data_IF_502881387702
#
_entry.id   IF_502881387702
#
_cell.length_a   1.000
_cell.length_b   1.000
_cell.length_c   1.000
_cell.angle_alpha   90.00
_cell.angle_beta   90.00
_cell.angle_gamma   90.00
#
_symmetry.space_group_name_H-M   'P 1'
#
loop_
_entity.id
_entity.type
_entity.pdbx_description
1 polymer ?
#
# COMPACT_ATOMS: atom_id res chain seq x y z
N UNK A 1 -11.92 -9.47 -18.57
CA UNK A 1 -11.55 -9.32 -18.14
C UNK A 1 -11.08 -9.20 -17.72
N UNK A 2 -10.97 -8.56 -17.50
CA UNK A 2 -10.52 -8.42 -17.20
C UNK A 2 -10.85 -8.12 -16.34
N UNK A 3 -10.40 -7.91 -16.11
CA UNK A 3 -9.80 -7.67 -14.97
C UNK A 3 -10.58 -6.88 -13.53
N UNK A 4 -11.65 -7.67 -13.24
CA UNK A 4 -11.96 -6.83 -12.67
C UNK A 4 -10.75 -7.09 -11.29
N UNK A 5 -10.45 -8.07 -11.32
CA UNK A 5 -9.31 -7.74 -10.27
C UNK A 5 -8.77 -6.60 -10.10
N UNK A 6 -8.57 -6.00 -10.96
CA UNK A 6 -7.35 -4.80 -10.78
C UNK A 6 -8.00 -3.68 -10.82
N UNK A 7 -9.29 -4.15 -10.53
CA UNK A 7 -10.42 -3.11 -9.94
C UNK A 7 -11.18 -2.57 -8.75
N UNK A 8 -10.12 -3.76 -8.07
CA UNK A 8 -10.66 -4.06 -6.99
C UNK A 8 -9.68 -3.46 -6.08
N UNK A 9 -10.10 -2.83 -4.63
CA UNK A 9 -9.84 -1.73 -3.66
C UNK A 9 -9.01 -2.99 -2.80
N UNK A 10 -8.10 -2.29 -2.15
CA UNK A 10 -7.50 -3.71 -1.07
C UNK A 10 -8.07 -2.68 -0.16
N UNK A 11 -8.19 -3.64 1.03
CA UNK A 11 -7.79 -3.87 2.28
C UNK A 11 -6.37 -3.45 3.33
N UNK A 12 -6.66 -2.73 4.45
CA UNK A 12 -5.13 -2.45 5.06
C UNK A 12 -4.97 -3.78 5.10
N UNK A 13 -5.13 -4.63 5.09
CA UNK A 13 -4.58 -6.16 5.57
C UNK A 13 -4.35 -6.72 4.32
N UNK A 14 -5.36 -6.70 3.82
CA UNK A 14 -4.19 -6.54 1.94
C UNK A 14 -2.92 -6.07 1.74
N UNK A 15 -2.82 -5.23 1.97
CA UNK A 15 -1.49 -4.12 1.47
C UNK A 15 -0.56 -4.83 2.51
N UNK A 16 -1.13 -4.59 3.80
CA UNK A 16 0.16 -5.18 4.55
C UNK A 16 0.18 -6.59 4.58
N UNK A 17 -0.13 -7.67 3.80
CA UNK A 17 0.29 -8.83 3.07
C UNK A 17 0.97 -8.55 2.11
N UNK A 18 0.49 -7.25 0.97
CA UNK A 18 1.30 -7.32 -0.22
C UNK A 18 3.01 -6.60 0.23
N UNK A 19 2.60 -5.73 1.28
CA UNK A 19 3.96 -5.38 1.30
C UNK A 19 5.03 -6.09 2.44
N UNK A 20 4.07 -7.19 3.08
CA UNK A 20 5.41 -7.74 3.73
C UNK A 20 5.36 -7.42 4.88
N UNK A 21 4.60 -6.44 5.28
CA UNK A 21 5.04 -5.82 6.95
C UNK A 21 3.70 -6.15 7.48
N UNK A 22 3.76 -5.81 8.98
CA UNK A 22 2.93 -6.07 10.07
C UNK A 22 1.71 -4.70 9.59
N UNK A 23 0.74 -5.07 10.19
CA UNK A 23 -0.96 -3.92 9.56
C UNK A 23 -0.32 -3.04 10.93
N UNK A 24 -0.31 -3.22 11.98
CA UNK A 24 0.09 -2.09 12.67
C UNK A 24 0.61 -1.49 12.11
N UNK A 25 2.10 -1.79 11.26
CA UNK A 25 2.91 -0.60 10.58
C UNK A 25 2.24 0.15 9.73
N UNK A 26 1.05 -0.52 9.47
CA UNK A 26 0.27 0.47 8.41
C UNK A 26 -0.76 1.49 9.15
N UNK A 27 -0.74 1.48 10.14
CA UNK A 27 -1.83 2.20 10.85
C UNK A 27 -1.06 3.13 11.50
N UNK A 28 -0.20 2.97 12.00
CA UNK A 28 1.33 3.71 12.53
C UNK A 28 1.43 4.65 11.22
N UNK A 29 2.06 4.54 10.23
CA UNK A 29 2.09 5.30 8.64
C UNK A 29 0.73 5.99 8.61
N UNK A 30 -0.66 5.71 8.67
CA UNK A 30 -1.73 6.44 8.27
C UNK A 30 -1.78 7.60 9.73
N UNK A 31 -1.55 7.04 10.61
CA UNK A 31 -1.88 8.24 11.87
C UNK A 31 -0.65 9.28 11.67
N UNK A 32 0.33 9.08 10.94
CA UNK A 32 1.47 9.88 10.59
C UNK A 32 1.60 10.41 9.01
N UNK A 33 0.21 10.03 8.46
CA UNK A 33 0.82 11.14 7.11
C UNK A 33 1.38 9.95 6.31
N UNK A 34 2.11 8.94 6.13
CA UNK A 34 3.05 8.59 5.15
C UNK A 34 2.61 7.20 4.65
N UNK A 35 3.13 6.72 3.70
CA UNK A 35 2.65 5.41 3.02
C UNK A 35 2.08 5.87 1.59
N UNK A 36 1.37 5.04 1.57
CA UNK A 36 0.54 5.04 0.46
C UNK A 36 -0.72 5.78 0.68
N UNK A 37 -1.58 6.56 -0.35
CA UNK A 37 -2.77 7.36 -0.40
C UNK A 37 -3.68 6.04 -0.41
N UNK A 38 -4.50 6.45 0.61
CA UNK A 38 -5.88 5.31 0.83
C UNK A 38 -6.87 6.23 0.61
N UNK A 39 -8.21 5.61 0.36
CA UNK A 39 -9.25 6.67 -0.08
C UNK A 39 -10.10 5.97 1.13
N UNK A 40 -11.00 7.06 1.65
CA UNK A 40 -11.77 6.53 3.00
C UNK A 40 -13.13 6.70 2.36
N UNK A 41 -13.71 5.56 2.36
CA UNK A 41 -15.13 5.27 1.86
C UNK A 41 -16.14 5.04 3.36
N UNK A 42 -16.88 6.04 3.80
CA UNK A 42 -17.34 5.97 5.00
C UNK A 42 -16.50 5.49 6.10
N UNK A 43 -17.03 4.60 6.92
CA UNK A 43 -15.51 4.06 7.87
C UNK A 43 -14.28 3.38 7.46
N UNK A 44 -14.82 3.18 6.73
CA UNK A 44 -13.67 2.15 5.64
C UNK A 44 -12.36 3.03 5.09
N UNK A 45 -11.48 2.08 4.99
CA UNK A 45 -9.69 2.86 4.36
C UNK A 45 -9.59 2.10 3.32
N UNK A 46 -9.55 1.94 2.26
CA UNK A 46 -9.08 1.23 0.97
C UNK A 46 -8.18 1.81 -0.06
N UNK A 47 -7.34 0.96 -0.57
CA UNK A 47 -6.23 1.34 -0.97
C UNK A 47 -6.52 1.31 -2.70
N UNK A 48 -5.87 1.27 -4.03
CA UNK A 48 -6.00 0.86 -5.12
C UNK A 48 -4.70 0.52 -5.53
N UNK A 49 -4.50 -0.70 -6.14
CA UNK A 49 -2.99 -1.17 -6.83
C UNK A 49 -2.24 -0.21 -7.28
N UNK A 50 -2.92 0.98 -8.22
CA UNK A 50 -1.96 1.18 -8.92
C UNK A 50 -1.37 2.41 -8.04
N UNK A 51 -2.44 2.95 -7.05
CA UNK A 51 -1.63 4.13 -6.02
C UNK A 51 -0.27 3.42 -5.48
N UNK A 52 -0.76 2.12 -4.96
CA UNK A 52 0.06 1.76 -4.23
C UNK A 52 1.68 1.28 -4.89
N UNK A 53 1.14 0.58 -6.10
CA UNK A 53 2.63 0.46 -7.12
C UNK A 53 3.19 1.95 -7.55
N UNK A 54 2.80 2.99 -7.60
CA UNK A 54 3.54 4.30 -7.97
C UNK A 54 3.82 4.78 -6.55
N UNK A 55 3.32 4.09 -5.00
CA UNK A 55 4.49 5.06 -4.09
C UNK A 55 5.19 3.80 -4.01
N UNK A 56 5.13 2.57 -4.32
CA UNK A 56 6.42 1.65 -4.24
C UNK A 56 7.31 2.01 -5.44
N UNK A 57 7.36 2.30 -6.10
CA UNK A 57 8.10 2.12 -6.63
C UNK A 57 9.12 3.34 -6.51
N UNK A 58 8.55 4.22 -6.00
CA UNK A 58 9.31 5.78 -5.00
C UNK A 58 9.95 5.24 -4.00
N UNK A 59 9.91 4.17 -3.24
CA UNK A 59 10.52 3.68 -2.79
C UNK A 59 11.90 2.57 -2.96
N UNK A 60 12.16 2.68 -3.80
CA UNK A 60 13.23 1.91 -4.17
C UNK A 60 14.54 2.21 -3.94
N UNK A 61 15.32 1.61 -3.32
CA UNK A 61 16.37 1.72 -2.72
C UNK A 61 17.56 1.60 -3.96
N UNK A 62 17.58 2.52 -4.65
CA UNK A 62 19.35 1.43 -5.66
C UNK A 62 20.15 2.27 -5.20
N UNK A 63 20.66 2.74 -4.01
CA UNK A 63 21.88 3.17 -3.83
C UNK A 63 22.38 1.54 -2.92
N UNK A 64 21.66 0.94 -2.46
CA UNK A 64 21.84 0.31 -1.26
C UNK A 64 21.91 -1.11 -2.21
N UNK A 65 22.06 -1.31 -2.09
CA UNK A 65 22.14 -2.24 -2.98
C UNK A 65 22.13 -3.17 -2.20
N UNK A 66 22.56 -3.78 -2.04
CA UNK A 66 22.93 -5.02 -2.05
C UNK A 66 22.11 -5.60 -1.05
N UNK A 67 21.62 -5.63 -1.24
CA UNK A 67 21.73 -5.94 -0.36
C UNK A 67 21.43 -6.33 0.49
N UNK A 68 21.54 -6.07 0.59
CA UNK A 68 20.95 -6.61 1.36
C UNK A 68 21.25 -6.41 1.48
#
# INVERSE_FOLDING_TARGET
MKSTDQERLMTIADLAAMLCVPIDTLYGWRHRGVGPAGYRIGRHVRYRCETVEAWLAGQADTRDEPGG
#
